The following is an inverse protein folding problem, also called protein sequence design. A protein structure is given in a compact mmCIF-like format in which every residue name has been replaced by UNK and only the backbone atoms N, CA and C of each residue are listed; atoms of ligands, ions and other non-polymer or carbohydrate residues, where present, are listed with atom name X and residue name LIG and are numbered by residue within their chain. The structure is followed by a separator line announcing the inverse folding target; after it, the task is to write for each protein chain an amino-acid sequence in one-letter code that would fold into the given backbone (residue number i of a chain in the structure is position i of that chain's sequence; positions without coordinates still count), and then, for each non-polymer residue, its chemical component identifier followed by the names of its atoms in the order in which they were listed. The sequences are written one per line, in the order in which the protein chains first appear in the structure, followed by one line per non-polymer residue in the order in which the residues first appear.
data_IF_717766201883
#
_entry.id   IF_717766201883
#
_cell.length_a   1.000
_cell.length_b   1.000
_cell.length_c   1.000
_cell.angle_alpha   90.00
_cell.angle_beta   90.00
_cell.angle_gamma   90.00
#
_symmetry.space_group_name_H-M   'P 1'
#
loop_
_entity.id
_entity.type
_entity.pdbx_description
1 polymer ?
#
# COMPACT_ATOMS: atom_id res chain seq x y z
N UNK A 1 -14.59 33.21 -16.90
CA UNK A 1 -13.21 32.21 -17.41
C UNK A 1 -13.96 30.84 -17.14
N UNK A 2 -14.13 30.55 -18.30
CA UNK A 2 -14.84 28.76 -18.72
C UNK A 2 -13.61 28.47 -18.01
N UNK A 3 -13.73 27.40 -16.92
CA UNK A 3 -12.37 26.31 -17.10
C UNK A 3 -12.72 25.86 -17.97
N UNK A 4 -11.29 25.86 -18.77
CA UNK A 4 -11.02 24.67 -19.68
C UNK A 4 -11.49 23.13 -19.40
N UNK A 5 -11.98 22.05 -20.11
CA UNK A 5 -12.40 21.48 -18.85
C UNK A 5 -11.12 20.28 -19.23
N UNK A 6 -9.85 20.77 -18.72
CA UNK A 6 -8.82 19.03 -19.52
C UNK A 6 -9.57 18.45 -19.43
N UNK A 7 -9.28 17.72 -20.68
CA UNK A 7 -9.72 16.44 -21.23
C UNK A 7 -9.19 15.19 -20.25
N UNK A 8 -9.40 14.68 -19.34
CA UNK A 8 -9.31 13.41 -19.25
C UNK A 8 -8.83 12.43 -19.84
N UNK A 9 -7.42 11.62 -20.22
CA UNK A 9 -6.74 10.79 -20.64
C UNK A 9 -6.24 10.08 -19.63
N UNK A 10 -6.85 8.41 -20.74
CA UNK A 10 -6.36 7.19 -19.32
C UNK A 10 -4.98 7.06 -19.12
N UNK A 11 -4.28 6.50 -18.36
CA UNK A 11 -3.07 6.67 -18.23
C UNK A 11 -2.31 5.94 -19.63
N UNK A 12 -2.78 5.11 -20.40
CA UNK A 12 -2.69 4.03 -21.67
C UNK A 12 -2.32 5.34 -23.28
N UNK A 13 -3.43 6.47 -22.77
CA UNK A 13 -3.65 7.49 -23.55
C UNK A 13 -2.16 8.66 -23.74
N UNK A 14 -2.24 8.67 -22.16
CA UNK A 14 -1.15 9.53 -21.58
C UNK A 14 0.21 9.43 -21.87
N UNK A 15 0.69 8.27 -20.91
CA UNK A 15 1.70 7.59 -20.30
C UNK A 15 2.19 6.46 -21.31
N UNK A 16 1.63 5.99 -22.57
CA UNK A 16 1.88 4.63 -22.94
C UNK A 16 3.56 4.81 -23.56
N UNK A 17 4.41 5.91 -24.02
CA UNK A 17 5.72 5.99 -24.29
C UNK A 17 6.61 5.61 -22.95
N UNK A 18 5.96 6.20 -21.80
CA UNK A 18 6.49 5.69 -20.83
C UNK A 18 6.60 4.45 -20.00
N UNK A 19 5.51 3.68 -20.41
CA UNK A 19 5.01 2.69 -19.85
C UNK A 19 5.84 1.48 -20.42
N UNK A 20 6.29 1.68 -21.86
CA UNK A 20 6.91 0.97 -23.12
C UNK A 20 8.77 0.43 -22.34
N UNK A 21 9.02 2.19 -21.95
CA UNK A 21 10.53 2.45 -21.42
C UNK A 21 10.07 1.73 -20.25
N UNK A 22 9.51 2.17 -19.62
CA UNK A 22 9.26 1.45 -17.78
C UNK A 22 9.44 0.05 -18.07
N UNK A 23 8.62 -1.10 -18.92
CA UNK A 23 8.63 -2.48 -18.88
C UNK A 23 9.53 -2.99 -19.57
N UNK A 24 10.51 -2.01 -20.59
CA UNK A 24 11.74 -2.32 -20.86
C UNK A 24 12.99 -2.41 -19.76
N UNK A 25 12.83 -1.20 -19.33
CA UNK A 25 14.15 -1.68 -17.66
C UNK A 25 13.51 -2.42 -16.51
N UNK A 26 12.42 -3.09 -16.74
CA UNK A 26 12.03 -4.10 -15.84
C UNK A 26 13.02 -4.99 -16.01
N UNK A 27 13.54 -5.37 -14.57
CA UNK A 27 14.54 -6.80 -14.31
C UNK A 27 13.38 -7.97 -13.39
N UNK A 28 11.95 -7.46 -13.05
CA UNK A 28 12.02 -8.20 -12.03
C UNK A 28 11.20 -9.63 -12.42
N UNK A 29 11.01 -10.77 -11.46
CA UNK A 29 10.99 -12.20 -11.57
C UNK A 29 9.32 -12.22 -12.91
N UNK A 30 9.03 -12.90 -13.25
CA UNK A 30 7.51 -13.17 -13.79
C UNK A 30 6.93 -13.82 -12.87
N UNK A 31 7.47 -14.85 -12.02
CA UNK A 31 6.89 -15.63 -10.91
C UNK A 31 7.45 -15.58 -9.86
N UNK A 32 6.60 -15.94 -9.10
CA UNK A 32 7.05 -15.74 -7.39
C UNK A 32 7.40 -17.12 -6.88
N UNK A 33 8.36 -17.39 -5.87
CA UNK A 33 8.67 -18.27 -5.18
C UNK A 33 9.31 -17.75 -3.94
N UNK A 34 9.18 -18.89 -3.24
CA UNK A 34 9.92 -18.40 -1.91
C UNK A 34 11.47 -18.43 -1.63
N UNK A 35 12.18 -17.68 -2.86
CA UNK A 35 13.42 -17.74 -2.83
C UNK A 35 13.44 -15.95 -3.16
N UNK A 36 12.53 -15.34 -3.84
CA UNK A 36 12.49 -14.15 -4.30
C UNK A 36 11.49 -12.96 -4.31
N UNK A 37 10.92 -13.64 -2.94
CA UNK A 37 10.21 -12.44 -2.07
C UNK A 37 10.06 -11.18 -1.59
N UNK A 38 11.44 -11.33 -1.15
CA UNK A 38 12.37 -9.32 -1.06
C UNK A 38 12.32 -9.44 -2.56
N UNK A 39 12.00 -8.24 -2.70
CA UNK A 39 12.40 -7.33 -4.24
C UNK A 39 13.31 -5.42 -3.92
N UNK A 40 14.33 -5.75 -4.23
CA UNK A 40 14.61 -4.10 -4.07
C UNK A 40 13.64 -3.20 -5.57
N UNK A 41 13.69 -1.88 -4.80
CA UNK A 41 13.39 -1.20 -6.02
C UNK A 41 14.19 -0.94 -7.27
N UNK A 42 13.41 -0.42 -8.27
CA UNK A 42 14.26 -0.32 -9.45
C UNK A 42 14.36 1.20 -9.65
N UNK A 43 15.89 1.96 -8.81
CA UNK A 43 16.01 3.29 -9.39
C UNK A 43 15.53 4.09 -10.58
N UNK A 44 15.43 3.36 -11.72
CA UNK A 44 15.22 3.91 -13.15
C UNK A 44 13.91 4.15 -13.46
N UNK A 45 13.59 2.74 -13.05
CA UNK A 45 11.55 3.24 -13.21
C UNK A 45 11.13 3.64 -11.95
N UNK A 46 11.83 3.95 -10.90
CA UNK A 46 11.40 4.67 -10.02
C UNK A 46 10.99 6.43 -10.12
N UNK A 47 11.79 6.74 -10.89
CA UNK A 47 12.13 7.96 -12.15
C UNK A 47 11.23 8.21 -12.43
N UNK A 48 10.57 7.57 -13.81
CA UNK A 48 9.68 7.71 -14.53
C UNK A 48 8.44 7.69 -13.64
N UNK A 49 8.11 6.78 -12.61
CA UNK A 49 6.68 6.56 -11.55
C UNK A 49 6.95 8.38 -11.02
N UNK A 50 8.22 8.77 -10.27
CA UNK A 50 7.71 10.11 -9.50
C UNK A 50 7.57 11.31 -11.40
N UNK A 51 7.75 11.01 -12.10
CA UNK A 51 7.59 12.25 -13.31
C UNK A 51 6.09 11.97 -13.29
N UNK A 52 5.39 11.10 -13.47
CA UNK A 52 4.42 10.81 -13.62
C UNK A 52 3.46 11.66 -12.29
N UNK A 53 4.04 11.30 -11.07
CA UNK A 53 3.11 11.35 -10.04
C UNK A 53 3.13 13.28 -10.41
N UNK A 54 4.80 13.69 -10.23
CA UNK A 54 4.98 15.75 -10.34
C UNK A 54 3.78 16.09 -11.06
N UNK A 55 3.69 15.38 -12.72
CA UNK A 55 3.01 15.95 -13.36
C UNK A 55 1.40 15.95 -13.26
N UNK A 56 1.12 15.40 -12.07
CA UNK A 56 -0.09 15.38 -11.80
C UNK A 56 -0.61 16.09 -10.41
N UNK A 57 0.13 16.20 -9.59
CA UNK A 57 0.47 16.58 -8.42
C UNK A 57 0.18 18.06 -8.34
N UNK A 58 -1.48 18.45 -7.90
CA UNK A 58 -1.51 20.07 -7.56
C UNK A 58 -0.31 20.67 -6.48
N UNK A 59 0.21 22.03 -6.85
CA UNK A 59 0.74 22.91 -5.80
C UNK A 59 0.11 22.78 -4.23
N UNK A 60 -1.03 22.53 -4.13
CA UNK A 60 -1.84 22.55 -2.88
C UNK A 60 -1.73 21.30 -2.44
N UNK A 61 -0.80 20.23 -2.79
CA UNK A 61 -0.86 19.01 -2.33
C UNK A 61 0.12 18.82 -0.88
N UNK A 62 -0.09 18.13 -0.03
CA UNK A 62 0.79 18.23 0.80
C UNK A 62 1.19 17.41 1.96
N UNK A 63 1.63 16.97 2.70
CA UNK A 63 1.35 15.91 4.00
C UNK A 63 1.13 16.87 5.34
N UNK A 64 -0.21 16.08 5.97
CA UNK A 64 -0.84 16.71 6.89
C UNK A 64 0.22 15.61 8.04
N UNK A 65 -0.28 16.39 9.18
CA UNK A 65 0.65 15.93 10.39
C UNK A 65 1.81 15.59 10.18
N UNK A 66 2.66 16.28 9.79
CA UNK A 66 4.53 16.26 9.77
C UNK A 66 5.23 15.79 10.51
N UNK A 67 4.47 16.89 12.24
CA UNK A 67 5.63 15.67 13.38
C UNK A 67 5.32 14.59 13.25
N UNK A 68 4.49 14.22 13.14
CA UNK A 68 3.46 12.57 13.37
C UNK A 68 4.63 11.40 12.35
N UNK A 69 4.50 12.02 11.21
CA UNK A 69 5.97 10.80 10.59
C UNK A 69 7.36 11.19 10.75
N UNK A 70 7.77 12.36 11.09
CA UNK A 70 8.92 12.33 11.75
C UNK A 70 9.06 11.86 13.48
N UNK A 71 8.11 11.89 14.13
CA UNK A 71 8.39 11.58 15.10
C UNK A 71 8.09 9.84 14.79
N UNK A 72 7.44 8.87 13.80
CA UNK A 72 7.30 7.64 13.37
C UNK A 72 8.99 7.35 13.24
N UNK A 73 9.72 8.42 12.36
CA UNK A 73 11.03 8.21 11.45
C UNK A 73 11.67 8.30 13.02
N UNK A 74 11.85 9.20 14.02
CA UNK A 74 12.84 8.99 14.99
C UNK A 74 12.76 7.62 16.19
N UNK A 75 11.50 7.33 16.07
CA UNK A 75 11.44 5.69 16.73
C UNK A 75 11.73 4.37 15.99
N UNK A 76 11.59 4.43 14.91
CA UNK A 76 12.03 3.63 14.08
C UNK A 76 13.62 3.57 14.03
N UNK A 77 14.78 5.14 13.96
CA UNK A 77 15.70 5.28 13.69
C UNK A 77 16.25 4.71 15.18
N UNK A 78 15.40 4.85 16.26
CA UNK A 78 15.75 4.17 18.03
C UNK A 78 15.45 2.58 17.95
N UNK A 79 15.32 2.02 16.88
CA UNK A 79 15.57 0.77 16.80
C UNK A 79 13.51 -0.28 16.69
N UNK A 80 12.78 0.89 16.82
CA UNK A 80 11.35 0.53 16.50
C UNK A 80 11.00 -0.16 15.70
N UNK A 81 10.33 -1.52 15.45
CA UNK A 81 9.68 -1.96 14.26
C UNK A 81 8.23 -1.15 13.61
N UNK A 82 8.73 -0.29 12.58
CA UNK A 82 7.49 0.32 12.02
C UNK A 82 6.97 0.27 11.13
N UNK A 83 5.23 0.26 11.60
CA UNK A 83 4.07 -0.31 10.71
C UNK A 83 3.79 1.02 9.87
N UNK A 84 3.55 1.16 8.90
CA UNK A 84 2.29 2.25 8.02
C UNK A 84 1.24 1.43 7.25
N UNK A 85 0.05 1.57 7.74
CA UNK A 85 -0.95 1.25 7.28
C UNK A 85 -1.39 2.39 7.03
N UNK A 86 -1.89 2.46 5.66
CA UNK A 86 -2.50 3.89 4.80
C UNK A 86 -3.75 3.32 4.08
N UNK A 87 -4.66 4.12 3.67
CA UNK A 87 -5.55 4.18 2.47
C UNK A 87 -5.29 3.54 1.53
N UNK A 88 -6.13 2.63 0.44
CA UNK A 88 -5.94 2.40 -1.03
C UNK A 88 -6.81 2.86 -2.00
N UNK A 89 -6.95 4.13 -2.63
CA UNK A 89 -8.02 4.39 -3.51
C UNK A 89 -7.62 4.21 -5.22
N UNK A 90 -5.48 4.15 -5.25
CA UNK A 90 -5.62 4.18 -6.38
C UNK A 90 -4.04 3.63 -6.31
N UNK A 91 -3.80 3.08 -7.88
CA UNK A 91 -2.63 2.46 -7.66
C UNK A 91 -1.32 3.46 -7.36
N UNK A 92 -1.65 4.53 -7.49
CA UNK A 92 -0.44 5.68 -7.64
C UNK A 92 -0.45 5.80 -6.24
N UNK A 93 -1.27 5.42 -5.21
CA UNK A 93 -0.84 6.07 -3.79
C UNK A 93 0.12 5.81 -3.04
N UNK A 94 1.26 4.48 -3.52
CA UNK A 94 2.28 4.23 -3.22
C UNK A 94 3.29 5.10 -3.70
N UNK A 95 2.98 5.76 -5.13
CA UNK A 95 4.01 6.10 -5.68
C UNK A 95 4.20 7.97 -5.13
N UNK A 96 2.78 8.36 -4.82
CA UNK A 96 2.41 9.76 -4.55
C UNK A 96 2.94 9.95 -3.47
N UNK A 97 2.92 8.74 -2.25
CA UNK A 97 3.04 9.12 -0.69
C UNK A 97 4.66 9.11 -0.77
N UNK A 98 5.16 7.97 -1.35
CA UNK A 98 6.23 8.04 -1.44
C UNK A 98 7.31 9.62 -1.86
N UNK A 99 6.80 9.73 -3.24
CA UNK A 99 7.22 11.13 -3.92
C UNK A 99 6.93 12.49 -2.85
N UNK A 100 5.45 12.56 -2.24
CA UNK A 100 5.73 13.80 -1.08
C UNK A 100 5.95 13.66 -0.52
N UNK A 101 6.63 12.03 0.16
CA UNK A 101 7.50 12.07 1.34
C UNK A 101 9.04 12.59 1.16
N UNK A 102 9.76 12.65 -0.16
CA UNK A 102 11.05 13.21 -0.72
C UNK A 102 10.75 14.16 -1.13
N UNK A 103 9.73 14.97 -1.58
CA UNK A 103 9.46 16.36 -2.01
C UNK A 103 9.11 17.00 -0.96
N UNK A 104 8.92 16.92 0.37
CA UNK A 104 8.34 17.31 1.78
C UNK A 104 9.33 18.62 2.35
N UNK A 105 10.96 18.57 1.75
CA UNK A 105 11.89 19.74 1.91
C UNK A 105 12.50 19.09 3.05
N UNK A 106 11.61 18.15 3.64
CA UNK A 106 12.38 17.62 5.35
C UNK A 106 13.49 16.61 4.60
N UNK A 107 14.81 16.15 5.44
CA UNK A 107 15.97 14.94 5.33
C UNK A 107 14.90 14.04 5.85
N UNK A 108 14.77 13.98 6.84
CA UNK A 108 13.64 12.43 7.99
C UNK A 108 12.89 12.03 7.07
N UNK A 109 12.27 12.80 6.65
CA UNK A 109 10.73 12.31 5.50
C UNK A 109 10.99 11.28 4.05
N UNK A 110 12.57 12.05 3.71
CA UNK A 110 12.99 11.96 2.18
C UNK A 110 13.65 10.13 2.96
N UNK A 111 14.32 10.10 4.01
CA UNK A 111 14.91 9.13 4.07
C UNK A 111 13.71 7.68 4.69
N UNK A 112 12.64 8.28 5.36
CA UNK A 112 11.63 7.44 5.57
C UNK A 112 10.87 6.98 4.83
N UNK A 113 11.25 7.48 2.91
CA UNK A 113 10.59 7.13 1.79
C UNK A 113 11.08 6.40 1.78
N UNK A 114 12.56 6.07 1.47
CA UNK A 114 13.69 5.09 1.35
C UNK A 114 13.31 4.18 1.86
N UNK A 115 13.09 4.17 3.38
CA UNK A 115 12.66 2.91 4.17
C UNK A 115 11.75 1.70 3.93
N UNK A 116 10.51 2.58 2.90
CA UNK A 116 9.36 1.68 2.89
C UNK A 116 9.66 0.62 2.07
N UNK A 117 8.99 -0.41 2.44
CA UNK A 117 8.89 -1.35 1.97
C UNK A 117 7.38 -1.79 2.25
N UNK A 118 6.85 -1.96 0.69
CA UNK A 118 5.29 -2.31 0.64
C UNK A 118 5.07 -3.66 0.77
N UNK A 119 4.04 -4.13 1.05
CA UNK A 119 3.42 -5.17 0.83
C UNK A 119 2.54 -5.62 -0.24
N UNK A 120 3.29 -6.69 -1.20
CA UNK A 120 2.39 -6.64 -2.70
C UNK A 120 1.97 -7.94 -2.68
N UNK A 121 0.45 -8.11 -3.05
CA UNK A 121 0.46 -9.79 -3.85
C UNK A 121 1.11 -9.87 -4.88
N UNK A 122 1.47 -11.27 -5.23
CA UNK A 122 1.99 -12.04 -6.69
C UNK A 122 1.26 -11.84 -7.43
N UNK A 123 0.52 -11.46 -7.76
CA UNK A 123 -0.43 -10.76 -9.45
C UNK A 123 0.31 -9.72 -9.68
N UNK A 124 0.66 -8.76 -9.06
CA UNK A 124 1.55 -8.03 -9.31
C UNK A 124 2.87 -7.88 -10.39
N UNK A 125 3.56 -9.55 -9.95
CA UNK A 125 4.33 -9.74 -10.99
C UNK A 125 3.83 -10.61 -12.35
N UNK A 126 2.46 -11.15 -11.75
CA UNK A 126 2.29 -12.30 -13.02
C UNK A 126 1.30 -11.70 -13.83
N UNK A 127 0.44 -10.53 -13.83
CA UNK A 127 -0.29 -9.81 -14.89
C UNK A 127 0.00 -9.54 -15.62
N UNK A 128 1.01 -8.52 -15.98
CA UNK A 128 1.82 -8.24 -17.51
C UNK A 128 3.36 -7.46 -16.97
N UNK A 129 3.56 -7.40 -17.83
CA UNK A 129 4.89 -6.80 -18.18
C UNK A 129 5.15 -5.47 -17.32
N UNK A 130 3.78 -4.48 -18.11
CA UNK A 130 3.69 -3.14 -17.29
C UNK A 130 3.36 -3.50 -16.04
N UNK A 131 2.76 -3.69 -15.20
CA UNK A 131 2.27 -3.87 -13.93
C UNK A 131 3.33 -4.23 -13.34
N UNK A 132 4.35 -5.10 -13.69
CA UNK A 132 5.10 -6.03 -12.82
C UNK A 132 6.50 -4.66 -12.79
N UNK A 133 6.52 -4.16 -13.56
CA UNK A 133 7.64 -3.03 -13.99
C UNK A 133 7.19 -1.40 -13.25
N UNK A 134 6.10 -1.10 -13.25
CA UNK A 134 5.29 -0.95 -12.13
C UNK A 134 5.62 -0.37 -10.77
N UNK A 135 5.21 -2.00 -10.48
CA UNK A 135 5.30 -2.36 -9.01
C UNK A 135 7.01 -2.72 -8.87
N UNK A 136 7.49 -2.79 -9.64
CA UNK A 136 9.11 -3.02 -9.53
C UNK A 136 9.96 -1.36 -9.01
N UNK A 137 9.24 -0.34 -9.28
CA UNK A 137 9.67 0.84 -9.19
C UNK A 137 9.54 0.88 -7.20
N UNK A 138 9.30 0.27 -6.80
CA UNK A 138 9.09 0.38 -5.35
C UNK A 138 9.48 -0.99 -4.45
N UNK A 139 10.53 -0.83 -3.54
CA UNK A 139 10.91 -2.06 -2.69
C UNK A 139 9.44 -2.55 -2.02
N UNK A 140 9.37 -4.04 -2.28
CA UNK A 140 8.53 -4.34 -1.52
C UNK A 140 8.99 -6.10 -1.18
N UNK A 141 7.88 -6.53 -0.41
CA UNK A 141 7.72 -8.10 -0.01
C UNK A 141 6.67 -8.78 -0.70
N UNK A 142 6.91 -9.81 -1.52
CA UNK A 142 5.81 -10.25 -2.18
C UNK A 142 4.67 -11.36 -1.00
N UNK A 143 3.69 -10.93 -1.10
CA UNK A 143 3.08 -12.47 -0.34
C UNK A 143 2.26 -13.14 -1.39
N UNK A 144 1.43 -14.32 -1.06
CA UNK A 144 0.30 -15.15 -1.62
C UNK A 144 -0.72 -14.29 -0.71
N UNK A 145 -1.94 -13.58 -1.29
CA UNK A 145 -2.91 -13.12 -0.82
C UNK A 145 -3.69 -13.87 -0.29
N UNK A 146 -4.31 -14.45 0.65
CA UNK A 146 -5.89 -15.23 0.68
C UNK A 146 -6.53 -15.02 0.14
N UNK A 147 -7.31 -13.95 -0.28
CA UNK A 147 -8.41 -13.63 -1.21
C UNK A 147 -8.01 -14.74 -2.59
N UNK A 148 -6.50 -14.54 -2.99
CA UNK A 148 -5.77 -15.31 -4.18
C UNK A 148 -6.14 -16.61 -3.66
N UNK A 149 -5.76 -17.13 -2.76
CA UNK A 149 -5.86 -18.61 -2.45
C UNK A 149 -7.09 -19.21 -2.37
N UNK A 150 -8.25 -18.49 -1.48
CA UNK A 150 -10.00 -18.75 -1.69
C UNK A 150 -9.96 -18.81 -2.86
N UNK A 151 -9.63 -17.84 -4.29
CA UNK A 151 -9.86 -17.68 -5.18
C UNK A 151 -9.71 -19.23 -6.03
N UNK A 152 -8.76 -19.80 -5.76
CA UNK A 152 -7.31 -20.63 -6.51
C UNK A 152 -8.55 -21.94 -6.46
N UNK A 153 -8.08 -22.16 -4.62
CA UNK A 153 -8.72 -23.34 -4.46
C UNK A 153 -10.44 -23.95 -4.89
N UNK A 154 -11.19 -22.57 -5.17
CA UNK A 154 -12.52 -22.76 -5.57
C UNK A 154 -12.45 -23.23 -7.19
N UNK A 155 -11.47 -22.96 -7.45
CA UNK A 155 -11.12 -23.27 -9.16
C UNK A 155 -10.43 -24.44 -9.30
N UNK A 156 -10.03 -24.79 -8.50
CA UNK A 156 -9.18 -26.29 -9.01
C UNK A 156 -10.28 -27.17 -9.23
N UNK A 157 -9.68 -28.23 -10.35
CA UNK A 157 -10.06 -29.21 -10.66
C UNK A 157 -10.49 -30.37 -10.09
N UNK A 158 -8.99 -30.64 -8.56
CA UNK A 158 -8.85 -31.65 -8.10
C UNK A 158 -8.86 -31.35 -6.62
N UNK A 159 -8.70 -32.35 -5.90
CA UNK A 159 -7.96 -31.79 -4.39
C UNK A 159 -6.72 -32.09 -4.27
N UNK A 160 -5.75 -32.35 -5.38
CA UNK A 160 -4.45 -32.47 -5.27
C UNK A 160 -3.89 -31.30 -5.40
N UNK A 161 -4.84 -30.21 -6.70
CA UNK A 161 -4.77 -28.65 -7.43
C UNK A 161 -4.66 -27.88 -5.85
N UNK A 162 -5.74 -28.48 -5.49
CA UNK A 162 -6.25 -27.27 -4.01
C UNK A 162 -5.32 -27.44 -3.25
N UNK A 163 -4.93 -28.50 -2.81
CA UNK A 163 -4.18 -29.14 -1.83
C UNK A 163 -2.06 -28.53 -2.42
N UNK A 164 -1.86 -28.14 -3.45
CA UNK A 164 -0.44 -28.01 -4.02
C UNK A 164 -0.61 -26.09 -4.37
N UNK A 165 -1.79 -26.14 -4.07
CA UNK A 165 -1.88 -24.65 -3.92
C UNK A 165 -2.15 -23.74 -2.68
N UNK A 166 -2.29 -24.74 -1.67
CA UNK A 166 -2.42 -24.39 0.00
C UNK A 166 -0.58 -24.35 0.08
N UNK A 167 0.08 -25.69 -0.10
CA UNK A 167 1.23 -25.77 0.16
C UNK A 167 2.45 -24.44 -1.08
N UNK A 168 1.75 -23.95 -2.21
CA UNK A 168 2.67 -22.71 -2.67
C UNK A 168 2.22 -21.45 -1.70
N UNK A 169 1.31 -21.49 -1.15
CA UNK A 169 1.02 -20.16 -0.48
C UNK A 169 1.89 -19.71 0.82
N UNK A 170 1.91 -21.30 1.52
CA UNK A 170 2.28 -21.51 2.96
C UNK A 170 3.41 -21.15 2.42
N UNK A 171 4.29 -21.46 1.54
CA UNK A 171 5.67 -21.48 1.44
C UNK A 171 5.92 -20.32 1.21
N UNK A 172 5.54 -19.60 -0.08
CA UNK A 172 5.43 -17.83 -0.20
C UNK A 172 5.67 -17.20 1.05
N UNK A 173 4.02 -17.44 1.74
CA UNK A 173 4.20 -16.19 3.21
C UNK A 173 4.67 -17.01 3.94
N UNK A 174 5.52 -17.84 4.45
CA UNK A 174 6.61 -18.11 5.46
C UNK A 174 8.15 -17.54 5.20
N UNK A 175 8.26 -17.42 3.51
CA UNK A 175 9.92 -16.60 3.04
C UNK A 175 9.01 -15.26 3.47
N UNK A 176 8.08 -14.56 3.17
CA UNK A 176 7.38 -13.14 3.26
C UNK A 176 7.57 -12.71 4.87
N UNK A 177 7.25 -13.80 5.85
CA UNK A 177 7.51 -13.21 7.05
C UNK A 177 9.22 -12.90 7.58
N UNK A 178 9.92 -14.13 6.85
CA UNK A 178 11.43 -14.06 7.00
C UNK A 178 11.89 -12.80 6.64
N UNK A 179 11.89 -12.43 5.57
CA UNK A 179 11.94 -11.19 4.55
C UNK A 179 11.68 -10.04 5.10
N UNK A 180 10.29 -10.01 5.90
CA UNK A 180 9.98 -8.97 6.75
C UNK A 180 10.64 -8.80 8.06
N UNK A 181 11.16 -9.80 8.75
CA UNK A 181 12.12 -9.72 10.00
C UNK A 181 13.48 -9.30 9.73
N UNK A 182 13.66 -9.62 7.78
CA UNK A 182 15.16 -8.66 7.97
C UNK A 182 15.07 -7.41 7.97
N UNK A 183 14.01 -7.19 6.83
CA UNK A 183 13.38 -5.61 6.66
C UNK A 183 13.33 -4.77 8.02
N UNK A 184 12.81 -5.48 9.15
CA UNK A 184 12.82 -5.04 10.44
C UNK A 184 14.10 -4.67 11.40
N UNK A 185 14.95 -5.76 11.07
CA UNK A 185 16.33 -5.69 11.14
C UNK A 185 17.55 -4.46 10.53
N UNK A 186 16.88 -4.46 9.45
CA UNK A 186 17.83 -3.16 8.78
C UNK A 186 17.01 -1.82 9.03
N UNK A 187 15.79 -1.72 9.77
CA UNK A 187 15.82 -0.23 10.00
C UNK A 187 14.88 0.26 9.05
N UNK A 188 14.10 -1.25 8.42
CA UNK A 188 12.51 -0.63 7.08
C UNK A 188 11.67 -0.61 8.04
N UNK A 189 10.37 0.02 7.29
CA UNK A 189 9.82 -0.10 7.11
C UNK A 189 8.62 -0.61 6.48
N UNK A 190 7.35 -1.36 7.34
CA UNK A 190 6.25 -2.05 6.17
C UNK A 190 5.37 -0.81 6.10
N UNK A 191 4.91 -0.98 5.19
CA UNK A 191 3.75 -0.29 4.39
C UNK A 191 2.67 -1.63 4.33
N UNK A 192 1.96 -1.51 4.27
CA UNK A 192 0.45 -2.32 4.05
C UNK A 192 -1.31 -1.00 3.90
N UNK A 193 -1.91 -1.88 2.80
CA UNK A 193 -3.18 -1.24 2.42
C UNK A 193 -3.46 -2.35 3.33
N UNK A 194 -4.88 -2.14 4.61
CA UNK A 194 -5.27 -2.66 5.10
C UNK A 194 -6.47 -3.61 4.19
N UNK A 195 -7.56 -2.64 3.55
CA UNK A 195 -8.17 -3.43 2.79
C UNK A 195 -7.72 -4.64 2.02
N UNK A 196 -6.41 -4.40 1.52
CA UNK A 196 -5.96 -5.84 0.67
C UNK A 196 -6.33 -5.66 -0.61
N UNK A 197 -6.86 -4.16 -1.29
CA UNK A 197 -7.58 -4.27 -2.59
C UNK A 197 -7.79 -2.42 -2.43
N UNK A 198 -7.88 -2.01 -3.80
CA UNK A 198 -8.25 -0.18 -3.90
C UNK A 198 -9.61 -0.15 -3.74
N UNK A 199 -10.36 0.74 -3.24
CA UNK A 199 -11.37 1.26 -2.94
C UNK A 199 -12.05 1.33 -4.44
N UNK A 200 -13.29 0.54 -4.53
CA UNK A 200 -14.12 1.39 -5.54
C UNK A 200 -15.43 1.89 -5.58
N UNK A 201 -15.78 3.06 -5.99
CA UNK A 201 -17.43 3.60 -5.75
C UNK A 201 -17.83 2.69 -6.13
N UNK A 202 -18.84 2.60 -5.12
CA UNK A 202 -20.59 1.33 -5.09
C UNK A 202 -20.54 0.20 -4.59
N UNK A 203 -18.75 -0.05 -3.79
CA UNK A 203 -18.34 -1.52 -3.86
C UNK A 203 -18.04 -1.19 -2.62
N UNK A 204 -18.50 -0.75 -1.03
CA UNK A 204 -18.16 -0.49 0.36
C UNK A 204 -17.16 -1.82 0.98
N UNK A 205 -17.97 -3.02 0.52
CA UNK A 205 -16.73 -4.10 0.29
C UNK A 205 -15.35 -3.83 0.63
N UNK A 206 -14.90 -3.03 -0.77
CA UNK A 206 -13.68 -2.96 -1.14
C UNK A 206 -12.90 -2.04 -0.02
N UNK A 207 -13.59 -1.60 0.55
CA UNK A 207 -13.10 -0.64 1.73
C UNK A 207 -13.11 -1.43 3.11
N UNK A 208 -13.76 -2.88 3.21
CA UNK A 208 -12.80 -3.04 4.62
C UNK A 208 -11.66 -3.60 4.31
N UNK A 209 -11.24 -3.76 5.79
CA UNK A 209 -10.16 -4.17 6.37
C UNK A 209 -9.86 -5.97 6.48
N UNK A 210 -8.85 -6.41 5.99
CA UNK A 210 -8.56 -7.54 6.47
C UNK A 210 -7.98 -7.99 7.84
N UNK A 211 -8.73 -9.22 8.09
CA UNK A 211 -8.70 -9.69 9.66
C UNK A 211 -7.35 -9.93 9.80
N UNK A 212 -6.34 -10.71 8.86
CA UNK A 212 -5.24 -11.40 8.38
C UNK A 212 -3.62 -9.37 9.18
N UNK A 213 -4.80 -8.20 9.15
CA UNK A 213 -3.88 -7.11 9.12
C UNK A 213 -3.73 -6.84 10.68
N UNK A 214 -4.77 -8.12 11.61
CA UNK A 214 -4.46 -7.96 12.95
C UNK A 214 -2.59 -8.84 13.37
N UNK A 215 -2.04 -9.95 12.65
CA UNK A 215 -1.16 -10.18 12.87
C UNK A 215 0.28 -8.92 12.71
N UNK A 216 -0.44 -8.07 11.94
CA UNK A 216 0.80 -6.84 11.59
C UNK A 216 0.81 -5.97 12.98
N UNK A 217 -0.32 -5.98 13.72
CA UNK A 217 -0.28 -5.33 14.38
C UNK A 217 0.54 -6.15 15.98
N UNK A 218 0.44 -6.98 15.39
CA UNK A 218 0.94 -8.28 17.21
C UNK A 218 2.73 -8.06 16.53
N UNK A 219 3.46 -8.19 15.26
CA UNK A 219 4.94 -7.90 14.86
C UNK A 219 5.12 -6.78 14.81
N UNK A 220 4.67 -5.61 15.09
CA UNK A 220 5.32 -4.39 14.99
C UNK A 220 5.19 -3.38 16.38
N UNK A 221 6.23 -2.41 16.77
CA UNK A 221 6.31 -2.08 18.18
C UNK A 221 5.60 -1.17 17.86
N UNK A 222 5.11 -0.32 16.71
CA UNK A 222 4.65 1.05 16.65
C UNK A 222 3.64 1.24 14.92
N UNK A 223 2.93 2.10 15.15
CA UNK A 223 2.36 2.57 14.00
C UNK A 223 1.66 3.46 13.50
N UNK A 224 1.70 4.43 12.40
CA UNK A 224 1.04 5.38 11.81
C UNK A 224 -0.24 4.90 11.05
N UNK A 225 -1.13 5.45 11.14
CA UNK A 225 -2.46 5.76 10.15
C UNK A 225 -2.13 6.30 8.84
N UNK A 226 -2.41 6.21 8.11
CA UNK A 226 -2.49 7.14 6.96
C UNK A 226 -3.35 7.41 6.12
N UNK A 227 -4.47 8.61 6.29
CA UNK A 227 -5.29 8.54 5.15
C UNK A 227 -4.83 9.23 4.18
N UNK A 228 -5.67 9.24 3.29
CA UNK A 228 -5.35 9.64 1.71
C UNK A 228 -6.78 10.79 1.17
N UNK A 229 -6.86 11.90 0.71
CA UNK A 229 -7.58 12.42 0.42
C UNK A 229 -7.05 13.47 -1.07
N UNK A 230 -7.97 13.13 -2.00
CA UNK A 230 -7.98 13.37 -3.66
C UNK A 230 -6.67 12.13 -4.02
N UNK A 231 -6.88 11.83 -5.21
CA UNK A 231 -6.39 10.79 -6.30
C UNK A 231 -6.06 11.43 -7.66
N UNK A 232 -4.87 11.36 -8.36
CA UNK A 232 -4.24 11.77 -9.19
C UNK A 232 -5.12 10.91 -10.67
N UNK A 233 -5.91 9.54 -10.07
CA UNK A 233 -6.10 8.73 -10.91
C UNK A 233 -7.80 8.40 -10.34
N UNK A 234 -8.49 8.44 -11.31
CA UNK A 234 -10.11 7.74 -11.51
C UNK A 234 -10.17 6.36 -11.68
N UNK A 235 -10.72 5.63 -10.69
CA UNK A 235 -10.90 3.83 -11.51
C UNK A 235 -11.85 3.76 -12.52
N UNK A 236 -11.62 3.33 -13.75
CA UNK A 236 -12.71 2.61 -14.65
C UNK A 236 -13.16 1.37 -14.44
N UNK A 237 -11.88 0.48 -14.72
CA UNK A 237 -12.13 -0.49 -14.53
C UNK A 237 -11.08 -1.69 -13.92
N UNK A 238 -11.38 -3.03 -14.17
CA UNK A 238 -10.00 -3.48 -13.95
C UNK A 238 -8.97 -3.61 -14.14
N UNK A 239 -8.61 -3.31 -15.60
CA UNK A 239 -7.13 -2.76 -16.01
C UNK A 239 -7.15 -1.66 -15.49
N UNK A 240 -5.59 -1.16 -15.03
CA UNK A 240 -5.22 -0.16 -14.27
C UNK A 240 -4.69 0.81 -15.09
N UNK A 241 -4.41 0.12 -16.47
CA UNK A 241 -4.20 1.22 -17.38
C UNK A 241 -5.15 1.86 -18.10
N UNK A 242 -6.12 1.48 -17.83
CA UNK A 242 -7.04 2.58 -18.25
C UNK A 242 -8.15 3.59 -17.29
N UNK A 243 -7.37 3.54 -15.93
CA UNK A 243 -7.62 4.68 -14.98
C UNK A 243 -7.60 6.19 -15.59
N UNK A 244 -8.49 6.99 -15.16
CA UNK A 244 -8.21 8.43 -15.73
C UNK A 244 -7.29 9.05 -14.89
N UNK A 245 -6.31 9.82 -16.23
CA UNK A 245 -5.01 10.43 -15.03
C UNK A 245 -5.55 12.19 -15.05
N UNK A 246 -5.21 12.86 -14.29
CA UNK A 246 -5.73 14.29 -14.23
C UNK A 246 -5.24 14.90 -12.52
N UNK A 247 -4.63 16.26 -13.51
CA UNK A 247 -4.31 16.88 -11.93
C UNK A 247 -4.85 17.16 -10.80
N UNK A 248 -4.90 16.43 -9.32
CA UNK A 248 -5.08 16.26 -8.25
C UNK A 248 -4.47 17.32 -7.36
N UNK A 249 -4.85 17.76 -6.60
CA UNK A 249 -4.75 18.07 -4.93
C UNK A 249 -4.82 16.77 -4.54
N UNK A 250 -3.95 16.27 -3.76
CA UNK A 250 -3.57 15.28 -2.74
C UNK A 250 -2.60 15.72 -1.30
N UNK A 251 -3.66 15.18 -0.11
CA UNK A 251 -2.92 15.48 1.24
C UNK A 251 -3.33 14.01 1.74
N UNK A 252 -1.67 13.69 2.26
CA UNK A 252 -1.76 12.51 3.04
C UNK A 252 -1.37 12.96 4.48
N UNK A 253 -2.26 11.96 5.18
CA UNK A 253 -2.16 12.66 6.21
C UNK A 253 -1.75 11.57 7.25
N UNK A 254 -1.05 11.84 8.67
CA UNK A 254 -0.51 10.91 9.56
C UNK A 254 -1.24 10.74 10.97
N UNK A 255 -1.56 10.41 11.63
CA UNK A 255 -2.07 9.57 12.90
C UNK A 255 -0.88 10.62 13.29
N UNK A 256 -0.81 10.27 15.09
CA UNK A 256 -0.03 10.10 15.70
C UNK A 256 0.32 8.69 16.06
N UNK A 257 1.71 8.75 16.24
CA UNK A 257 2.28 7.08 16.38
C UNK A 257 1.41 6.29 17.72
N UNK A 258 1.48 5.35 17.17
CA UNK A 258 0.06 4.30 18.09
C UNK A 258 1.22 3.40 18.37
N UNK A 259 1.39 2.82 19.76
CA UNK A 259 2.25 1.97 20.34
C UNK A 259 1.14 0.43 19.90
N UNK A 260 1.52 -0.68 18.80
CA UNK A 260 0.71 -1.38 18.41
C UNK A 260 0.10 -2.40 19.87
N UNK A 261 1.29 -3.08 20.24
CA UNK A 261 0.68 -3.99 21.69
C UNK A 261 -0.23 -3.30 22.96
N UNK A 262 0.00 -2.28 23.20
CA UNK A 262 -1.28 -1.11 24.06
C UNK A 262 -2.51 -1.12 23.19
N UNK A 263 -2.12 -0.27 22.02
CA UNK A 263 -3.33 -0.32 21.58
C UNK A 263 -4.30 -1.33 20.50
N UNK A 264 -4.18 -2.65 20.27
CA UNK A 264 -4.57 -3.82 20.30
C UNK A 264 -4.76 -4.45 21.53
N UNK A 265 -4.47 -3.92 22.60
CA UNK A 265 -4.93 -4.87 24.43
C UNK A 265 -6.50 -4.05 24.56
N UNK A 266 -6.09 -3.08 24.54
CA UNK A 266 -6.37 -1.77 25.28
C UNK A 266 -8.23 -2.24 24.43
N UNK A 267 -8.49 -1.78 23.01
CA UNK A 267 -9.25 -2.01 22.22
C UNK A 267 -10.42 -3.82 22.11
N UNK A 268 -9.20 -4.74 22.48
CA UNK A 268 -9.80 -5.79 22.55
C UNK A 268 -10.21 -6.06 24.02
N UNK A 269 -10.21 -5.39 25.06
CA UNK A 269 -10.66 -5.98 26.51
C UNK A 269 -11.94 -5.33 26.47
N UNK A 270 -12.25 -4.09 25.45
CA UNK A 270 -13.46 -3.34 25.42
C UNK A 270 -14.57 -4.05 24.95
N UNK A 271 -14.36 -4.90 24.17
CA UNK A 271 -15.36 -5.96 23.26
C UNK A 271 -15.65 -7.16 24.45
N UNK A 272 -17.15 -7.50 23.68
CA UNK A 272 -17.75 -7.96 24.86
C UNK A 272 -16.68 -9.32 24.63
N UNK A 273 -17.09 -10.58 25.94
CA UNK A 273 -16.32 -11.70 26.19
C UNK A 273 -16.73 -12.52 24.77
N UNK A 274 -17.81 -12.80 24.63
CA UNK A 274 -18.49 -13.37 23.52
C UNK A 274 -18.64 -13.00 21.84
N UNK A 275 -17.61 -11.80 21.88
CA UNK A 275 -17.19 -11.55 20.57
C UNK A 275 -16.73 -12.75 19.28
N UNK A 276 -17.14 -12.98 18.17
CA UNK A 276 -17.12 -14.10 17.64
C UNK A 276 -15.73 -13.69 16.42
N UNK A 277 -15.78 -12.89 16.34
CA UNK A 277 -14.30 -11.93 15.52
C UNK A 277 -13.72 -10.97 16.06
N UNK A 278 -13.00 -11.04 17.14
CA UNK A 278 -12.93 -9.69 18.08
C UNK A 278 -11.33 -9.26 16.92
N UNK A 279 -10.93 -10.19 16.20
CA UNK A 279 -9.19 -9.50 15.24
C UNK A 279 -10.18 -9.08 14.20
N UNK A 280 -11.10 -9.22 13.50
CA UNK A 280 -11.98 -8.47 12.71
C UNK A 280 -12.39 -7.20 12.68
N UNK A 281 -12.79 -7.24 14.30
CA UNK A 281 -13.26 -5.50 15.34
C UNK A 281 -12.40 -5.16 15.40
N UNK A 282 -10.78 -5.78 15.71
CA UNK A 282 -9.74 -4.59 15.70
C UNK A 282 -9.38 -3.83 14.77
N UNK A 283 -9.53 -4.72 13.22
CA UNK A 283 -8.98 -3.88 12.52
C UNK A 283 -10.53 -3.07 11.69
N UNK A 284 -11.30 -3.76 11.65
CA UNK A 284 -12.73 -2.49 11.88
C UNK A 284 -12.44 -1.18 12.28
N UNK A 285 -11.85 -1.45 13.87
CA UNK A 285 -11.61 -0.01 14.22
C UNK A 285 -10.81 0.64 13.90
N UNK A 286 -9.28 0.30 12.86
CA UNK A 286 -8.50 0.57 12.48
C UNK A 286 -9.06 1.10 11.04
N UNK A 287 -10.16 0.86 10.55
CA UNK A 287 -10.49 1.76 9.19
C UNK A 287 -11.69 2.66 9.77
N UNK A 288 -11.90 2.32 10.89
CA UNK A 288 -12.85 3.70 11.32
C UNK A 288 -12.01 4.95 11.62
N UNK A 289 -10.70 4.63 12.49
CA UNK A 289 -9.81 5.75 12.68
C UNK A 289 -9.56 6.61 11.48
N UNK A 290 -9.30 5.53 10.03
CA UNK A 290 -8.71 6.26 9.16
C UNK A 290 -10.01 6.81 8.51
N UNK A 291 -11.01 6.30 8.74
CA UNK A 291 -12.45 6.95 7.90
C UNK A 291 -12.33 8.64 8.21
N UNK A 292 -12.42 7.98 9.75
CA UNK A 292 -12.46 9.57 11.12
C UNK A 292 -11.69 10.62 10.84
N UNK A 293 -10.51 10.34 10.23
CA UNK A 293 -9.16 11.33 9.80
C UNK A 293 -9.27 12.03 8.52
N UNK A 294 -9.96 10.95 7.65
CA UNK A 294 -10.30 10.93 6.05
C UNK A 294 -11.30 12.17 5.90
N UNK A 295 -12.16 12.21 6.95
CA UNK A 295 -13.36 12.77 6.94
C UNK A 295 -12.96 14.21 7.63
N UNK A 296 -11.88 14.40 8.42
CA UNK A 296 -11.82 15.42 9.25
C UNK A 296 -11.08 16.97 8.03
N UNK A 297 -10.42 16.15 7.36
CA UNK A 297 -9.39 16.66 6.14
C UNK A 297 -10.82 17.51 5.03
N UNK A 298 -11.42 15.89 4.72
CA UNK A 298 -12.57 16.46 3.91
C UNK A 298 -13.57 17.53 3.92
N UNK A 299 -13.29 17.91 5.19
CA UNK A 299 -13.91 19.46 5.42
C UNK A 299 -13.46 20.35 5.17
N UNK A 300 -12.06 21.09 5.25
CA UNK A 300 -11.17 21.37 4.51
C UNK A 300 -10.28 21.42 2.93
N UNK A 301 -11.04 20.34 2.61
CA UNK A 301 -10.51 19.88 1.04
C UNK A 301 -11.03 20.98 0.21
#
# INVERSE_FOLDING_TARGET
MEKETVRKMSLKERYGESFKKLASLSVAAAKIDSTNVYQEENPTTRKIMDALVEDNTLPESHLEGTENFEKFYDEVCAGKRGLILMEHYSNTDLPAFCYMLEHSGKEKLSDLSKRIVAIAGMKLNEASPIVRAFAESFTRVVIYPTRSLDTNEKNAATEEEAKAEEQKARKINLAAMHAMDDCKRRGQVILVFPSGTRYRPGHPETKRGLREIDSYLRMFDIVILVSINGSILEIQNEDMLDDLVAPAKMIFTASPVIECKPFRKEYLASLPEDEADPKQKMIDHVMELLEKQHEEIQKIY
#
